data_IF_717669117152
#
_entry.id   IF_717669117152
#
_cell.length_a   1.000
_cell.length_b   1.000
_cell.length_c   1.000
_cell.angle_alpha   90.00
_cell.angle_beta   90.00
_cell.angle_gamma   90.00
#
_symmetry.space_group_name_H-M   'P 1'
#
loop_
_entity.id
_entity.type
_entity.pdbx_description
1 polymer ?
#
# COMPACT_ATOMS: atom_id res chain seq x y z
N UNK A 1 -63.84 7.30 49.46
CA UNK A 1 -63.20 7.20 47.67
C UNK A 1 -62.64 7.97 47.13
N UNK A 2 -61.61 8.39 47.00
CA UNK A 2 -61.32 9.13 46.19
C UNK A 2 -59.54 8.60 45.84
N UNK A 3 -59.76 8.16 44.46
CA UNK A 3 -58.41 7.49 43.52
C UNK A 3 -56.99 8.26 43.83
N UNK A 4 -56.31 7.75 43.36
CA UNK A 4 -54.84 8.52 43.06
C UNK A 4 -54.69 8.16 41.61
N UNK A 5 -53.97 9.23 40.81
CA UNK A 5 -53.89 9.67 39.55
C UNK A 5 -52.35 10.02 39.72
N UNK A 6 -51.89 8.53 39.22
CA UNK A 6 -50.74 8.60 38.54
C UNK A 6 -50.55 9.18 36.98
N UNK A 7 -49.83 10.23 37.12
CA UNK A 7 -49.62 10.72 35.81
C UNK A 7 -48.43 9.70 35.31
N UNK A 8 -48.71 9.34 33.94
CA UNK A 8 -47.88 8.94 33.21
C UNK A 8 -46.86 9.88 32.20
N UNK A 9 -46.11 10.33 32.36
CA UNK A 9 -45.86 11.04 30.78
C UNK A 9 -45.09 9.38 29.58
N UNK A 10 -45.64 9.65 28.32
CA UNK A 10 -44.89 9.37 27.37
C UNK A 10 -43.68 9.03 27.07
N UNK A 11 -42.27 8.15 27.76
CA UNK A 11 -41.18 8.04 27.16
C UNK A 11 -40.71 8.00 25.75
N UNK A 12 -40.78 8.91 25.14
CA UNK A 12 -40.36 9.19 23.70
C UNK A 12 -39.06 8.47 23.21
N UNK A 13 -38.97 7.17 22.47
CA UNK A 13 -37.89 6.69 22.23
C UNK A 13 -37.25 7.51 20.66
N UNK A 14 -36.16 8.19 21.50
CA UNK A 14 -35.68 8.79 20.31
C UNK A 14 -34.82 7.77 19.33
N UNK A 15 -35.27 7.45 18.60
CA UNK A 15 -34.09 6.44 17.57
C UNK A 15 -33.40 7.74 16.88
N UNK A 16 -32.04 7.14 17.40
CA UNK A 16 -31.11 7.60 16.75
C UNK A 16 -30.81 6.43 15.53
N UNK A 17 -31.28 6.93 14.28
CA UNK A 17 -31.30 6.29 13.00
C UNK A 17 -29.13 6.49 13.07
N UNK A 18 -28.64 5.68 13.44
CA UNK A 18 -26.55 5.88 12.98
C UNK A 18 -27.09 5.50 11.45
N UNK A 19 -27.07 6.11 10.87
CA UNK A 19 -26.55 6.57 9.50
C UNK A 19 -24.54 6.02 9.15
N UNK A 20 -24.22 5.38 8.50
CA UNK A 20 -22.64 5.23 8.89
C UNK A 20 -22.65 6.39 8.05
N UNK A 21 -21.37 7.20 9.38
CA UNK A 21 -20.88 8.41 8.82
C UNK A 21 -19.51 8.12 7.92
N UNK A 22 -19.91 7.57 6.14
CA UNK A 22 -19.09 7.65 5.09
C UNK A 22 -18.46 9.07 5.24
N UNK A 23 -17.12 8.86 5.84
CA UNK A 23 -16.38 10.04 5.28
C UNK A 23 -16.21 10.49 3.96
N UNK A 24 -16.93 12.22 4.02
CA UNK A 24 -16.55 12.00 2.58
C UNK A 24 -15.17 12.25 2.09
N UNK A 25 -15.07 11.36 1.12
CA UNK A 25 -13.49 11.84 0.31
C UNK A 25 -13.16 13.02 -0.02
N UNK A 26 -12.31 13.60 1.13
CA UNK A 26 -11.82 15.08 1.05
C UNK A 26 -10.10 15.21 0.22
N UNK A 27 -9.54 14.27 0.28
CA UNK A 27 -8.05 14.64 -0.27
C UNK A 27 -7.77 13.79 -1.59
N UNK A 28 -7.25 14.06 -2.91
CA UNK A 28 -7.01 13.43 -3.83
C UNK A 28 -6.06 12.26 -3.53
N UNK A 29 -6.39 11.16 -4.47
CA UNK A 29 -5.86 10.01 -4.13
C UNK A 29 -4.97 9.48 -5.45
N UNK A 30 -3.46 9.25 -4.50
CA UNK A 30 -2.18 9.15 -5.75
C UNK A 30 -2.40 7.80 -6.07
N UNK A 31 -2.01 7.11 -7.86
CA UNK A 31 -2.42 5.80 -8.27
C UNK A 31 -0.84 6.01 -8.70
N UNK A 32 -0.04 5.46 -8.08
CA UNK A 32 1.54 5.38 -8.80
C UNK A 32 1.30 4.69 -9.82
N UNK A 33 2.00 4.69 -11.04
CA UNK A 33 1.55 3.54 -12.04
C UNK A 33 2.84 4.07 -12.62
N UNK A 34 3.36 2.24 -14.03
CA UNK A 34 4.91 2.49 -14.74
C UNK A 34 4.07 2.51 -15.71
N UNK A 35 4.67 3.44 -16.81
CA UNK A 35 4.31 4.14 -17.97
C UNK A 35 5.52 3.68 -19.15
N UNK A 36 5.29 2.76 -20.20
CA UNK A 36 6.37 2.43 -20.76
C UNK A 36 6.01 2.60 -22.40
N UNK A 37 7.05 3.88 -22.92
CA UNK A 37 6.92 3.90 -24.03
C UNK A 37 7.53 3.19 -25.37
N UNK A 38 7.33 2.90 -26.53
CA UNK A 38 7.78 2.36 -28.13
C UNK A 38 7.97 3.17 -29.00
N UNK A 39 8.75 2.60 -29.74
CA UNK A 39 9.12 3.28 -30.77
C UNK A 39 7.62 3.09 -31.74
N UNK A 40 7.59 4.14 -32.90
CA UNK A 40 6.32 3.84 -33.61
C UNK A 40 6.35 2.33 -34.58
N UNK A 41 7.36 2.25 -34.73
CA UNK A 41 7.59 0.50 -35.45
C UNK A 41 8.00 -0.62 -34.27
N UNK A 42 7.14 0.15 -33.31
CA UNK A 42 7.48 -1.03 -31.82
C UNK A 42 6.44 -2.53 -31.99
N UNK A 43 6.32 -2.57 -31.07
CA UNK A 43 5.36 -4.43 -31.16
C UNK A 43 3.84 -3.75 -31.20
N UNK A 44 3.57 -3.92 -32.48
CA UNK A 44 2.33 -4.30 -33.07
C UNK A 44 1.51 -2.94 -32.73
N UNK A 45 1.99 -2.37 -32.93
CA UNK A 45 1.35 -0.80 -33.33
C UNK A 45 0.49 -0.81 -34.21
N UNK A 46 -0.32 0.39 -34.61
CA UNK A 46 -1.28 0.18 -35.99
C UNK A 46 -1.49 -1.38 -36.32
N UNK A 47 -2.75 -1.52 -35.66
CA UNK A 47 -2.89 -3.29 -36.27
C UNK A 47 -4.63 -2.80 -36.52
N UNK A 48 -4.98 -4.25 -36.43
CA UNK A 48 -6.37 -4.25 -36.57
C UNK A 48 -7.34 -3.87 -36.01
N UNK A 49 -8.37 -2.83 -36.05
CA UNK A 49 -8.86 -1.85 -35.35
C UNK A 49 -10.49 -2.64 -34.83
N UNK A 50 -10.43 -3.44 -34.42
CA UNK A 50 -11.57 -4.67 -33.69
C UNK A 50 -10.82 -4.88 -32.13
N UNK A 51 -12.23 -5.18 -31.41
CA UNK A 51 -12.68 -5.38 -30.19
C UNK A 51 -12.25 -7.09 -29.92
N UNK A 52 -11.27 -7.35 -29.31
CA UNK A 52 -10.55 -9.12 -28.88
C UNK A 52 -10.24 -9.18 -27.34
N UNK A 53 -11.35 -9.96 -27.20
CA UNK A 53 -11.18 -10.26 -25.72
C UNK A 53 -10.28 -12.07 -25.84
N UNK A 54 -10.09 -12.37 -25.04
CA UNK A 54 -9.02 -13.80 -24.52
C UNK A 54 -7.52 -13.49 -24.78
N UNK A 55 -6.90 -12.50 -25.15
CA UNK A 55 -5.55 -12.27 -25.86
C UNK A 55 -4.78 -12.59 -24.95
N UNK A 56 -5.16 -12.08 -23.33
CA UNK A 56 -4.50 -12.58 -21.74
C UNK A 56 -5.32 -13.48 -21.19
N UNK A 57 -4.31 -14.82 -20.98
CA UNK A 57 -5.54 -15.89 -19.63
C UNK A 57 -6.01 -15.43 -18.56
N UNK A 58 -6.44 -16.05 -18.21
CA UNK A 58 -7.71 -15.38 -16.86
C UNK A 58 -6.68 -15.51 -15.70
N UNK A 59 -5.97 -15.68 -15.42
CA UNK A 59 -5.13 -15.72 -14.28
C UNK A 59 -3.50 -15.11 -14.18
N UNK A 60 -3.04 -14.01 -13.87
CA UNK A 60 -1.55 -13.29 -13.88
C UNK A 60 -0.39 -14.31 -13.56
N UNK A 61 0.84 -14.10 -14.56
CA UNK A 61 1.95 -14.84 -14.12
C UNK A 61 2.64 -14.70 -12.59
N UNK A 62 3.43 -15.54 -12.40
CA UNK A 62 3.74 -15.29 -10.90
C UNK A 62 4.61 -13.92 -11.07
N UNK A 63 5.29 -13.28 -11.81
CA UNK A 63 5.67 -12.12 -11.45
C UNK A 63 4.01 -10.69 -11.82
N UNK A 64 3.38 -11.44 -11.68
CA UNK A 64 2.05 -10.27 -11.31
C UNK A 64 1.98 -9.42 -13.23
N UNK A 65 1.86 -10.75 -14.26
CA UNK A 65 2.04 -9.80 -15.89
C UNK A 65 1.07 -10.73 -16.26
N UNK A 66 0.14 -10.14 -17.16
CA UNK A 66 -0.88 -10.83 -18.58
C UNK A 66 0.07 -11.94 -18.72
N UNK A 67 -0.31 -13.08 -19.00
CA UNK A 67 -0.22 -14.34 -19.63
C UNK A 67 -0.84 -13.89 -20.69
N UNK A 68 -0.13 -14.20 -21.95
CA UNK A 68 -0.60 -13.96 -23.39
C UNK A 68 -1.21 -14.90 -24.27
N UNK A 69 -1.95 -14.95 -25.02
CA UNK A 69 -2.72 -16.51 -25.36
C UNK A 69 -2.23 -16.09 -27.28
N UNK A 70 -0.57 -16.48 -27.09
CA UNK A 70 -0.06 -16.28 -28.51
C UNK A 70 -0.70 -16.77 -29.73
N UNK A 71 -1.54 -17.61 -29.57
CA UNK A 71 -2.01 -18.26 -30.91
C UNK A 71 -3.40 -17.13 -31.57
N UNK A 72 -4.05 -16.82 -30.81
CA UNK A 72 -4.86 -15.40 -30.77
C UNK A 72 -3.99 -14.50 -31.27
N UNK A 73 -3.12 -14.14 -31.12
CA UNK A 73 -2.64 -12.90 -31.40
C UNK A 73 -1.46 -13.15 -32.59
N UNK A 74 -1.42 -14.10 -33.00
CA UNK A 74 -0.98 -14.59 -34.51
C UNK A 74 -2.04 -14.62 -35.24
N UNK A 75 -2.90 -15.20 -34.93
CA UNK A 75 -3.87 -15.25 -35.96
C UNK A 75 -4.90 -13.99 -36.03
N UNK A 76 -4.74 -12.55 -35.61
CA UNK A 76 -5.40 -11.27 -35.56
C UNK A 76 -4.15 -10.59 -36.28
N UNK A 77 -2.95 -10.81 -35.70
CA UNK A 77 -1.82 -9.57 -36.19
C UNK A 77 -0.54 -10.64 -37.32
N UNK A 78 -0.82 -12.06 -37.22
CA UNK A 78 -0.01 -12.93 -37.97
C UNK A 78 1.34 -13.56 -37.73
N UNK A 79 1.36 -14.88 -38.16
CA UNK A 79 2.86 -15.87 -37.68
C UNK A 79 4.00 -15.04 -36.96
N UNK A 80 4.21 -13.93 -37.41
CA UNK A 80 5.29 -12.60 -37.03
C UNK A 80 5.37 -12.44 -35.81
N UNK A 81 4.29 -12.31 -35.03
CA UNK A 81 4.17 -12.38 -33.72
C UNK A 81 4.37 -13.22 -32.65
N UNK A 82 5.67 -12.83 -31.88
CA UNK A 82 6.15 -13.82 -31.25
C UNK A 82 5.92 -13.38 -29.44
N UNK A 83 6.10 -14.72 -28.46
CA UNK A 83 5.72 -14.23 -27.08
C UNK A 83 6.79 -13.28 -26.70
N UNK A 84 8.13 -13.22 -27.02
CA UNK A 84 8.93 -12.54 -26.88
C UNK A 84 8.42 -10.60 -26.90
N UNK A 85 7.56 -10.56 -27.62
CA UNK A 85 7.54 -8.84 -28.58
C UNK A 85 5.89 -8.91 -27.69
N UNK A 86 5.15 -9.87 -27.14
CA UNK A 86 3.89 -9.27 -26.40
C UNK A 86 4.49 -9.16 -24.57
N UNK A 87 5.47 -9.99 -24.04
CA UNK A 87 5.82 -9.55 -23.32
C UNK A 87 6.01 -8.46 -22.97
N UNK A 88 7.14 -7.94 -23.88
CA UNK A 88 7.69 -6.39 -23.45
C UNK A 88 6.57 -5.56 -23.40
N UNK A 89 5.10 -5.54 -24.11
CA UNK A 89 4.07 -4.67 -23.89
C UNK A 89 4.59 -4.10 -21.66
N UNK A 90 4.61 -5.22 -21.37
CA UNK A 90 5.13 -4.54 -19.31
C UNK A 90 6.12 -5.25 -18.74
N UNK A 91 7.15 -5.50 -19.88
CA UNK A 91 8.33 -5.64 -19.41
C UNK A 91 9.22 -4.93 -19.98
N UNK A 92 10.30 -3.98 -19.10
CA UNK A 92 11.26 -3.08 -19.56
C UNK A 92 12.76 -3.74 -20.27
N UNK A 93 12.42 -4.00 -21.90
CA UNK A 93 13.46 -4.75 -22.78
C UNK A 93 13.97 -3.49 -23.54
N UNK A 94 15.19 -4.05 -23.21
CA UNK A 94 15.76 -3.02 -23.91
C UNK A 94 16.21 -3.00 -24.98
N UNK A 95 16.25 -1.77 -25.83
CA UNK A 95 16.10 -1.28 -27.59
C UNK A 95 14.84 -1.55 -27.96
N UNK A 96 13.92 -1.98 -27.10
CA UNK A 96 12.25 -1.85 -27.10
C UNK A 96 11.52 -1.10 -26.86
N UNK A 97 11.52 -1.12 -25.49
CA UNK A 97 10.92 0.00 -24.66
C UNK A 97 11.29 1.24 -23.78
N UNK A 98 11.23 2.28 -23.10
CA UNK A 98 11.87 2.52 -22.10
C UNK A 98 10.69 3.13 -21.06
N UNK A 99 11.04 3.00 -20.01
CA UNK A 99 9.60 3.19 -18.97
C UNK A 99 10.02 4.24 -17.80
N UNK A 100 9.13 5.18 -17.25
CA UNK A 100 8.99 6.19 -16.12
C UNK A 100 8.16 5.98 -15.49
N UNK A 101 8.11 6.00 -13.94
CA UNK A 101 7.13 6.29 -13.14
C UNK A 101 6.41 6.97 -13.20
N UNK A 102 5.09 7.16 -13.60
CA UNK A 102 4.22 8.43 -12.68
C UNK A 102 2.88 8.05 -11.65
N UNK A 103 2.69 9.55 -11.73
CA UNK A 103 1.40 9.30 -10.62
C UNK A 103 0.36 9.68 -11.16
N UNK A 104 -0.87 9.14 -11.36
CA UNK A 104 -2.35 9.17 -12.09
C UNK A 104 -2.97 9.89 -10.56
N UNK A 105 -3.65 11.00 -10.77
CA UNK A 105 -4.76 11.60 -9.46
C UNK A 105 -5.89 11.72 -9.62
N UNK A 106 -6.35 10.88 -8.61
CA UNK A 106 -7.58 10.24 -8.89
C UNK A 106 -8.45 11.72 -7.69
N UNK A 107 -9.34 12.36 -8.34
CA UNK A 107 -10.39 13.15 -7.45
C UNK A 107 -11.65 12.76 -7.08
N UNK A 108 -12.13 13.43 -6.45
CA UNK A 108 -13.30 12.93 -5.06
C UNK A 108 -14.57 13.82 -6.20
N UNK A 109 -15.36 12.97 -6.76
CA UNK A 109 -16.23 13.41 -7.72
C UNK A 109 -17.80 14.10 -6.61
N UNK A 110 -17.63 14.26 -5.57
CA UNK A 110 -18.62 14.65 -4.54
C UNK A 110 -19.83 13.70 -4.00
N UNK A 111 -19.31 12.11 -4.62
CA UNK A 111 -20.56 10.70 -4.38
C UNK A 111 -20.27 9.84 -3.95
N UNK A 112 -18.72 9.87 -3.13
CA UNK A 112 -18.49 8.58 -2.53
C UNK A 112 -17.53 8.00 -3.50
N UNK A 113 -17.25 8.60 -4.49
CA UNK A 113 -15.78 8.18 -5.30
C UNK A 113 -15.09 8.79 -5.61
N UNK A 114 -14.15 8.27 -6.33
CA UNK A 114 -12.66 8.86 -6.93
C UNK A 114 -12.57 8.70 -8.26
N UNK A 115 -12.50 9.75 -9.24
CA UNK A 115 -12.25 9.76 -10.14
C UNK A 115 -11.29 10.11 -11.02
N UNK A 116 -10.12 9.18 -12.33
CA UNK A 116 -9.98 9.74 -13.22
C UNK A 116 -10.52 10.11 -14.38
N UNK A 117 -10.41 11.24 -15.07
CA UNK A 117 -11.03 11.73 -16.21
C UNK A 117 -10.21 12.08 -17.17
N UNK A 118 -10.06 11.93 -18.04
CA UNK A 118 -8.60 12.36 -18.89
C UNK A 118 -9.11 13.47 -20.36
N UNK A 119 -10.54 13.25 -20.29
CA UNK A 119 -11.25 14.46 -21.03
C UNK A 119 -11.12 15.72 -20.60
N UNK A 120 -10.58 15.67 -18.87
CA UNK A 120 -10.59 17.06 -17.91
C UNK A 120 -9.05 17.37 -17.59
N UNK A 121 -8.62 18.54 -17.77
CA UNK A 121 -7.81 18.73 -16.75
C UNK A 121 -7.23 19.02 -15.24
N UNK A 122 -6.63 19.11 -14.98
CA UNK A 122 -6.37 19.24 -13.51
C UNK A 122 -7.26 20.51 -13.03
N UNK A 123 -7.66 21.62 -14.05
CA UNK A 123 -8.61 22.45 -13.01
C UNK A 123 -10.32 22.58 -14.17
N UNK A 124 -10.54 21.06 -14.72
CA UNK A 124 -11.59 20.99 -15.13
C UNK A 124 -12.02 21.63 -16.50
N UNK A 125 -10.57 22.08 -17.15
CA UNK A 125 -11.09 22.38 -18.44
C UNK A 125 -11.18 21.12 -19.63
N UNK A 126 -11.74 21.49 -20.59
CA UNK A 126 -11.28 20.20 -21.12
C UNK A 126 -9.96 19.81 -21.96
N UNK A 127 -9.77 18.56 -21.93
CA UNK A 127 -8.59 17.94 -22.25
C UNK A 127 -8.67 17.15 -23.81
N UNK A 128 -7.53 16.75 -24.59
CA UNK A 128 -7.66 16.20 -25.46
C UNK A 128 -7.50 15.13 -25.49
N UNK A 129 -6.37 13.99 -24.21
CA UNK A 129 -6.93 12.85 -24.26
C UNK A 129 -6.01 12.76 -23.50
N UNK A 130 -5.74 10.92 -23.12
CA UNK A 130 -4.70 10.98 -21.89
C UNK A 130 -3.14 10.46 -22.40
N UNK A 131 -2.62 11.80 -22.12
CA UNK A 131 -1.00 11.48 -22.81
C UNK A 131 -0.12 11.61 -21.80
N UNK A 132 -0.11 10.78 -21.02
CA UNK A 132 0.56 10.94 -19.54
C UNK A 132 2.29 11.33 -19.55
N UNK A 133 3.02 11.00 -20.83
CA UNK A 133 4.57 11.31 -21.19
C UNK A 133 4.87 11.52 -22.57
N UNK A 134 3.78 12.70 -23.11
CA UNK A 134 4.12 13.62 -23.79
C UNK A 134 5.21 14.35 -23.83
N UNK A 135 6.12 14.48 -25.01
CA UNK A 135 7.69 15.31 -24.97
C UNK A 135 8.35 14.29 -24.43
N UNK A 136 7.89 13.13 -23.64
CA UNK A 136 9.16 12.15 -23.26
C UNK A 136 9.64 11.28 -23.55
N UNK A 137 10.83 10.16 -23.10
CA UNK A 137 10.85 9.25 -23.19
C UNK A 137 11.73 9.21 -24.97
N UNK A 138 11.24 8.58 -26.03
CA UNK A 138 11.71 8.47 -27.12
C UNK A 138 10.45 9.32 -28.24
N UNK A 139 9.74 10.37 -27.19
CA UNK A 139 8.87 11.67 -27.65
C UNK A 139 7.49 11.21 -28.89
N UNK A 140 7.00 11.99 -28.70
CA UNK A 140 5.64 11.84 -30.27
C UNK A 140 6.08 11.39 -31.30
N UNK A 141 7.42 11.07 -31.34
CA UNK A 141 8.18 10.59 -32.67
C UNK A 141 7.17 11.07 -34.42
N UNK A 142 6.86 12.40 -34.05
CA UNK A 142 6.42 12.91 -35.48
C UNK A 142 5.07 13.27 -35.53
N UNK A 143 3.81 12.62 -34.50
CA UNK A 143 3.17 13.28 -34.03
C UNK A 143 2.48 14.38 -33.35
N UNK A 144 1.11 14.38 -32.75
CA UNK A 144 0.63 15.91 -32.21
C UNK A 144 0.92 15.07 -30.76
N UNK A 145 0.75 14.20 -30.41
CA UNK A 145 1.26 13.58 -29.35
C UNK A 145 1.51 12.00 -29.08
N UNK A 146 2.05 11.21 -27.85
CA UNK A 146 2.74 10.13 -27.81
C UNK A 146 1.32 8.93 -27.68
N UNK A 147 1.26 8.35 -28.59
CA UNK A 147 -0.05 7.30 -29.04
C UNK A 147 0.93 6.08 -28.51
N UNK A 148 2.57 5.50 -28.58
CA UNK A 148 2.59 4.39 -27.97
C UNK A 148 3.13 3.48 -26.93
N UNK A 149 2.39 3.98 -26.19
CA UNK A 149 2.60 3.66 -24.88
C UNK A 149 1.77 2.42 -24.21
N UNK A 150 2.34 1.63 -22.53
CA UNK A 150 1.49 0.98 -21.79
C UNK A 150 1.59 1.55 -20.78
N UNK A 151 0.56 1.40 -19.58
CA UNK A 151 0.19 1.97 -18.71
C UNK A 151 -0.13 0.17 -17.58
N UNK A 152 1.13 0.27 -16.60
CA UNK A 152 0.77 -0.78 -15.38
C UNK A 152 0.28 -0.02 -14.23
N UNK A 153 -0.31 -1.02 -13.77
CA UNK A 153 -0.48 -0.23 -12.14
C UNK A 153 -0.63 -1.32 -11.53
N UNK A 154 0.03 -1.82 -9.96
CA UNK A 154 -0.59 -2.63 -8.99
C UNK A 154 -0.63 -2.23 -7.55
N UNK A 155 -2.00 -2.25 -7.30
CA UNK A 155 -2.05 -1.38 -5.62
C UNK A 155 -3.16 -2.55 -5.02
N UNK A 156 -3.35 -1.74 -3.74
CA UNK A 156 -4.51 -3.02 -3.07
C UNK A 156 -5.53 -1.71 -2.71
N UNK A 157 -6.04 -1.93 -2.06
CA UNK A 157 -7.64 -1.51 -1.27
C UNK A 157 -8.36 -2.36 -0.09
N UNK A 158 -8.50 -2.33 0.49
CA UNK A 158 -9.64 -3.04 1.57
C UNK A 158 -10.82 -2.78 0.52
N UNK A 159 -11.37 -3.99 0.56
CA UNK A 159 -12.77 -4.24 -0.35
C UNK A 159 -14.08 -3.70 1.19
N UNK A 160 -14.92 -3.07 0.64
CA UNK A 160 -16.20 -2.56 1.58
C UNK A 160 -17.39 -3.60 0.36
N UNK A 161 -18.57 -3.40 1.35
CA UNK A 161 -19.90 -4.08 0.67
C UNK A 161 -20.22 -2.49 0.16
N UNK A 162 -20.67 -2.51 -1.37
CA UNK A 162 -20.73 -1.79 -2.37
C UNK A 162 -19.58 -0.94 -2.74
N UNK A 163 -18.20 -1.51 -3.14
CA UNK A 163 -17.25 -1.66 -3.83
C UNK A 163 -17.69 -1.23 -5.49
N UNK A 164 -17.41 -0.29 -6.11
CA UNK A 164 -17.19 -0.36 -7.62
C UNK A 164 -16.38 0.05 -8.23
N UNK A 165 -16.19 -0.29 -9.64
CA UNK A 165 -15.20 0.12 -10.40
C UNK A 165 -15.85 0.63 -11.86
N UNK A 166 -15.22 1.39 -12.59
CA UNK A 166 -15.74 1.71 -14.04
C UNK A 166 -14.72 1.90 -14.66
N UNK A 167 -14.75 1.88 -15.61
CA UNK A 167 -13.32 1.93 -16.49
C UNK A 167 -14.33 2.76 -17.62
N UNK A 168 -13.66 3.57 -18.59
CA UNK A 168 -13.50 3.84 -19.82
C UNK A 168 -12.94 4.42 -20.54
N UNK A 169 -12.61 3.75 -21.81
CA UNK A 169 -11.27 3.97 -22.71
C UNK A 169 -11.32 3.25 -23.74
N UNK A 170 -10.60 3.61 -24.79
CA UNK A 170 -9.66 2.65 -26.24
C UNK A 170 -8.41 1.80 -25.83
N UNK A 171 -8.30 1.04 -26.84
CA UNK A 171 -7.76 0.18 -26.60
C UNK A 171 -7.62 -1.00 -25.93
N UNK A 172 -6.01 -1.30 -25.70
CA UNK A 172 -6.33 -2.65 -24.72
C UNK A 172 -6.05 -2.27 -22.97
N UNK A 173 -7.48 -3.02 -22.74
CA UNK A 173 -7.50 -2.86 -21.22
C UNK A 173 -7.90 -4.32 -20.54
N UNK A 174 -6.98 -4.90 -19.16
CA UNK A 174 -7.21 -6.07 -18.69
C UNK A 174 -7.18 -5.24 -17.01
N UNK A 175 -7.93 -5.95 -16.46
CA UNK A 175 -8.09 -5.46 -14.79
C UNK A 175 -8.31 -6.61 -13.96
N UNK A 176 -7.27 -6.93 -12.88
CA UNK A 176 -7.53 -8.36 -12.49
C UNK A 176 -7.60 -7.68 -11.06
N UNK A 177 -8.79 -8.92 -10.68
CA UNK A 177 -8.67 -8.35 -8.98
C UNK A 177 -7.87 -9.75 -8.22
N UNK A 178 -7.65 -10.12 -7.71
CA UNK A 178 -6.41 -11.45 -6.46
C UNK A 178 -6.00 -12.35 -7.91
N UNK A 179 -5.17 -11.71 -8.69
CA UNK A 179 -4.68 -12.16 -10.00
C UNK A 179 -5.68 -12.98 -10.77
N UNK A 180 -6.96 -12.72 -10.84
CA UNK A 180 -8.32 -13.01 -12.00
C UNK A 180 -8.52 -12.23 -12.58
N UNK A 181 -8.45 -12.08 -14.04
CA UNK A 181 -9.46 -11.34 -14.63
C UNK A 181 -10.54 -11.10 -14.76
N UNK A 182 -11.12 -9.83 -14.61
CA UNK A 182 -12.35 -9.84 -14.58
C UNK A 182 -12.99 -8.58 -15.57
N UNK A 183 -11.92 -7.68 -15.93
CA UNK A 183 -12.19 -6.95 -17.49
C UNK A 183 -11.37 -7.17 -18.72
N UNK A 184 -11.83 -7.58 -19.39
CA UNK A 184 -10.99 -7.61 -20.60
C UNK A 184 -11.38 -7.07 -21.88
N UNK A 185 -11.25 -5.73 -22.27
CA UNK A 185 -11.39 -5.58 -23.28
C UNK A 185 -10.51 -4.98 -24.61
N UNK A 186 -9.44 -6.30 -24.60
CA UNK A 186 -8.42 -6.37 -25.38
C UNK A 186 -9.05 -5.68 -26.58
N UNK A 187 -7.20 -5.35 -27.49
CA UNK A 187 -7.67 -4.98 -29.36
C UNK A 187 -7.44 -3.65 -29.08
N UNK A 188 -7.19 -3.51 -30.34
CA UNK A 188 -7.11 -1.87 -30.90
C UNK A 188 -8.67 -1.22 -31.41
N UNK A 189 -9.22 -0.47 -30.54
CA UNK A 189 -11.04 -0.24 -30.61
C UNK A 189 -11.09 1.00 -30.43
N UNK A 190 -12.11 1.71 -30.57
CA UNK A 190 -12.59 2.61 -30.06
C UNK A 190 -12.89 2.82 -28.60
N UNK A 191 -13.17 4.04 -27.55
CA UNK A 191 -13.74 4.09 -26.32
C UNK A 191 -14.70 2.82 -26.18
N UNK A 192 -14.26 1.66 -25.05
CA UNK A 192 -15.67 1.16 -24.64
C UNK A 192 -15.62 0.84 -23.35
N UNK A 193 -16.60 0.24 -22.50
CA UNK A 193 -16.93 0.77 -20.81
C UNK A 193 -17.08 -0.58 -20.18
N UNK A 194 -16.61 -0.66 -18.80
CA UNK A 194 -17.00 -1.82 -18.43
C UNK A 194 -17.45 -1.06 -16.82
N UNK A 195 -17.95 -1.98 -16.20
CA UNK A 195 -18.20 -1.71 -14.72
C UNK A 195 -18.78 -2.85 -13.79
N UNK A 196 -18.24 -2.89 -12.49
CA UNK A 196 -18.28 -4.21 -11.93
C UNK A 196 -18.82 -3.87 -10.33
N UNK A 197 -19.46 -4.53 -9.98
CA UNK A 197 -19.64 -4.13 -8.90
C UNK A 197 -18.99 -5.77 -7.95
N UNK A 198 -18.28 -5.48 -7.12
CA UNK A 198 -17.18 -6.35 -6.48
C UNK A 198 -17.67 -7.23 -5.39
N UNK A 199 -19.37 -6.24 -4.81
CA UNK A 199 -20.07 -7.63 -4.57
C UNK A 199 -20.14 -8.55 -5.31
N UNK A 200 -20.89 -8.86 -6.30
CA UNK A 200 -21.41 -9.60 -6.95
C UNK A 200 -20.20 -10.84 -7.16
N UNK A 201 -18.72 -10.30 -7.41
CA UNK A 201 -17.55 -11.27 -7.59
C UNK A 201 -16.85 -11.91 -6.43
N UNK A 202 -17.83 -10.92 -5.29
CA UNK A 202 -17.08 -11.81 -3.96
C UNK A 202 -16.65 -13.07 -3.60
N UNK A 203 -17.92 -13.82 -4.21
CA UNK A 203 -17.71 -15.36 -3.93
C UNK A 203 -16.67 -16.31 -5.17
N UNK A 204 -16.71 -15.20 -6.28
CA UNK A 204 -16.06 -15.94 -7.28
C UNK A 204 -14.05 -15.80 -6.47
N UNK A 205 -13.72 -14.33 -6.26
CA UNK A 205 -12.65 -14.32 -6.12
C UNK A 205 -12.16 -14.47 -4.79
N UNK A 206 -13.08 -15.23 -3.75
CA UNK A 206 -13.02 -15.49 -2.36
C UNK A 206 -12.97 -14.82 -1.43
N UNK A 207 -13.30 -13.35 -1.55
CA UNK A 207 -13.24 -12.52 -0.93
C UNK A 207 -14.33 -11.78 -0.08
N UNK A 208 -14.43 -11.34 1.60
CA UNK A 208 -15.43 -10.73 1.86
C UNK A 208 -15.05 -9.21 2.52
N UNK A 209 -16.10 -8.58 2.95
CA UNK A 209 -15.49 -6.79 3.78
C UNK A 209 -14.59 -7.16 4.52
N UNK A 210 -13.72 -6.44 4.49
CA UNK A 210 -12.61 -6.23 5.42
C UNK A 210 -11.70 -6.78 5.05
N UNK A 211 -11.50 -7.44 3.60
CA UNK A 211 -10.14 -8.25 2.83
C UNK A 211 -9.66 -7.26 1.97
N UNK A 212 -8.40 -7.64 1.80
CA UNK A 212 -7.56 -6.61 1.18
C UNK A 212 -7.44 -7.33 0.00
N UNK A 213 -7.97 -6.60 -0.87
CA UNK A 213 -7.70 -7.41 -2.26
C UNK A 213 -6.36 -6.51 -3.39
N UNK A 214 -5.35 -7.47 -4.20
CA UNK A 214 -4.94 -7.19 -5.10
C UNK A 214 -5.70 -6.56 -6.35
N UNK A 215 -5.11 -5.42 -6.91
CA UNK A 215 -5.75 -4.81 -8.33
C UNK A 215 -4.66 -4.15 -8.90
N UNK A 216 -4.80 -5.20 -10.00
CA UNK A 216 -3.76 -5.24 -10.97
C UNK A 216 -4.50 -4.37 -12.49
N UNK A 217 -4.05 -3.65 -13.44
CA UNK A 217 -4.33 -3.23 -14.66
C UNK A 217 -3.36 -2.97 -15.53
N UNK A 218 -4.05 -2.99 -16.57
CA UNK A 218 -2.71 -3.16 -17.55
C UNK A 218 -3.69 -2.23 -18.82
N UNK A 219 -2.96 -1.21 -19.12
CA UNK A 219 -3.55 -0.39 -20.25
C UNK A 219 -2.27 -0.12 -21.17
N UNK A 220 -3.19 -0.08 -23.10
CA UNK A 220 -2.17 0.07 -23.76
C UNK A 220 -2.73 0.91 -24.77
N UNK A 221 -2.23 2.66 -25.21
CA UNK A 221 -2.69 2.87 -26.00
C UNK A 221 -1.89 2.13 -27.30
N UNK A 222 -2.13 2.23 -28.63
CA UNK A 222 -1.64 1.55 -29.65
C UNK A 222 -2.03 1.89 -30.77
N UNK A 223 -3.06 3.03 -30.94
CA UNK A 223 -3.67 3.41 -31.96
C UNK A 223 -3.20 5.04 -31.99
N UNK A 224 -2.75 5.52 -33.43
CA UNK A 224 -2.64 7.42 -33.70
C UNK A 224 -4.12 7.57 -33.48
N UNK A 225 -4.95 7.87 -33.10
CA UNK A 225 -6.36 8.65 -33.37
C UNK A 225 -7.12 8.43 -32.04
N UNK A 226 -7.17 9.20 -30.80
CA UNK A 226 -6.96 9.47 -29.57
C UNK A 226 -6.43 8.65 -28.58
N UNK A 227 -6.56 9.04 -27.15
CA UNK A 227 -6.28 8.26 -26.07
C UNK A 227 -7.29 8.27 -25.16
N UNK A 228 -7.91 7.65 -24.83
CA UNK A 228 -8.97 7.84 -23.82
C UNK A 228 -8.93 7.45 -22.47
N UNK A 229 -8.80 7.76 -21.11
CA UNK A 229 -8.85 7.08 -20.05
C UNK A 229 -10.01 7.56 -18.62
N UNK A 230 -10.75 7.17 -18.44
CA UNK A 230 -11.75 6.88 -17.25
C UNK A 230 -11.70 5.98 -16.37
N UNK A 231 -11.57 6.42 -15.26
CA UNK A 231 -11.57 5.09 -13.88
C UNK A 231 -12.50 6.08 -12.93
N UNK A 232 -13.46 4.95 -12.14
CA UNK A 232 -14.41 5.77 -11.38
C UNK A 232 -14.38 4.66 -10.50
N UNK A 233 -13.81 4.90 -9.15
CA UNK A 233 -14.18 3.52 -7.85
C UNK A 233 -14.39 4.25 -6.65
N UNK A 234 -15.33 3.71 -5.77
CA UNK A 234 -15.20 3.84 -4.40
C UNK A 234 -14.01 3.20 -3.40
N UNK A 235 -13.33 2.73 -3.85
CA UNK A 235 -12.06 1.49 -3.82
C UNK A 235 -11.18 2.66 -2.20
N UNK A 236 -10.99 2.01 -1.22
CA UNK A 236 -10.25 2.40 -0.29
C UNK A 236 -8.79 1.82 -0.69
N UNK A 237 -8.07 2.76 -1.46
CA UNK A 237 -6.88 2.30 -1.53
C UNK A 237 -5.49 2.43 -0.29
N UNK A 238 -5.28 1.01 -0.47
CA UNK A 238 -3.71 1.14 0.44
C UNK A 238 -2.76 1.51 -0.47
N UNK A 239 -2.58 3.32 -0.13
CA UNK A 239 -1.32 3.81 -0.91
C UNK A 239 -0.40 3.65 0.09
N UNK A 240 0.45 2.86 0.69
CA UNK A 240 1.65 3.10 1.22
C UNK A 240 2.69 3.50 0.43
N UNK A 241 3.74 4.44 0.27
CA UNK A 241 4.38 4.94 -0.61
C UNK A 241 5.78 4.13 0.04
N UNK A 242 5.94 2.91 -0.47
CA UNK A 242 6.64 1.49 0.35
C UNK A 242 7.34 0.97 -1.06
N UNK A 243 8.94 -0.25 -0.80
CA UNK A 243 9.29 -0.74 -1.16
C UNK A 243 8.40 -2.04 -1.91
N UNK A 244 8.77 -2.27 -3.12
CA UNK A 244 7.80 -3.18 -3.55
C UNK A 244 8.29 -4.91 -2.79
N UNK A 245 9.66 -4.76 -2.36
CA UNK A 245 9.82 -6.06 -1.25
C UNK A 245 9.09 -5.89 0.19
N UNK A 246 8.46 -4.98 0.06
CA UNK A 246 8.02 -4.80 1.73
C UNK A 246 6.17 -5.24 1.32
N UNK A 247 5.95 -5.19 0.21
CA UNK A 247 4.23 -4.82 0.18
C UNK A 247 3.47 -6.51 0.24
N UNK A 248 4.15 -7.29 0.51
CA UNK A 248 3.68 -8.53 1.10
C UNK A 248 3.03 -8.32 2.38
N UNK A 249 4.29 -7.85 3.44
CA UNK A 249 4.32 -7.99 4.58
C UNK A 249 3.75 -7.00 4.90
N UNK A 250 3.48 -5.53 4.28
CA UNK A 250 2.93 -4.38 4.29
C UNK A 250 1.24 -4.73 4.40
N UNK A 251 0.99 -6.12 3.63
CA UNK A 251 -0.92 -5.85 3.60
C UNK A 251 -1.01 -6.58 4.87
N UNK A 252 -0.14 -8.03 5.55
CA UNK A 252 -0.50 -8.17 6.27
C UNK A 252 -0.53 -7.54 7.64
N UNK A 253 0.14 -6.33 8.01
CA UNK A 253 0.55 -5.52 8.47
C UNK A 253 -1.01 -4.70 8.62
N UNK A 254 -1.83 -4.44 7.50
CA UNK A 254 -2.94 -3.77 7.48
C UNK A 254 -3.89 -4.91 8.25
N UNK A 255 -3.74 -6.58 7.76
CA UNK A 255 -4.78 -7.34 7.82
C UNK A 255 -4.53 -7.85 9.86
N UNK A 256 -3.58 -7.21 10.12
CA UNK A 256 -3.28 -7.37 11.72
C UNK A 256 -3.73 -6.23 12.77
N UNK A 257 -4.32 -5.35 11.99
CA UNK A 257 -4.52 -3.74 12.31
C UNK A 257 -2.70 -3.18 12.77
N UNK A 258 -2.23 -3.24 12.31
CA UNK A 258 -0.27 -3.10 12.93
C UNK A 258 -0.18 -1.59 12.45
N UNK A 259 -1.08 -1.40 11.44
CA UNK A 259 -0.24 0.07 10.69
C UNK A 259 -0.97 1.33 11.53
N UNK A 260 -0.58 2.16 12.28
CA UNK A 260 -1.04 3.40 12.90
C UNK A 260 -1.46 4.23 11.83
N UNK A 261 -2.05 5.28 12.05
CA UNK A 261 -2.45 6.36 11.19
C UNK A 261 -1.85 7.54 10.92
N UNK A 262 -0.81 7.34 11.87
CA UNK A 262 0.42 8.38 11.08
C UNK A 262 1.16 7.69 10.35
N UNK A 263 1.28 6.59 9.95
CA UNK A 263 1.92 5.80 8.50
C UNK A 263 0.54 5.40 7.35
N UNK A 264 -0.35 5.64 7.79
CA UNK A 264 -1.46 5.74 6.16
C UNK A 264 -0.85 6.93 5.52
N UNK A 265 -0.85 6.70 4.35
CA UNK A 265 -0.15 7.64 3.11
C UNK A 265 0.99 8.45 3.58
N UNK A 266 1.92 7.82 4.58
CA UNK A 266 3.32 8.14 4.52
C UNK A 266 4.51 7.40 3.54
N UNK A 267 5.39 7.93 3.19
CA UNK A 267 6.71 7.08 2.56
C UNK A 267 7.20 6.55 3.87
N UNK A 268 6.50 5.15 3.09
CA UNK A 268 7.28 3.91 4.83
C UNK A 268 8.63 3.65 4.74
N UNK A 269 9.44 4.12 3.20
CA UNK A 269 10.71 4.15 3.04
C UNK A 269 11.84 5.06 3.43
N UNK A 270 11.15 5.93 4.29
CA UNK A 270 11.61 6.92 4.65
C UNK A 270 11.85 6.24 6.71
N UNK A 271 13.06 6.66 7.10
CA UNK A 271 13.66 6.38 8.19
C UNK A 271 12.01 6.90 9.55
N UNK A 272 12.05 5.82 10.20
CA UNK A 272 11.52 6.06 11.61
C UNK A 272 11.26 6.73 12.42
N UNK A 273 10.69 7.55 13.15
CA UNK A 273 10.80 8.46 14.46
C UNK A 273 10.52 7.38 15.34
N UNK A 274 10.50 7.89 16.41
CA UNK A 274 10.76 7.80 17.92
C UNK A 274 9.21 7.49 18.17
N UNK A 275 8.58 8.75 18.33
CA UNK A 275 6.91 8.82 18.23
C UNK A 275 6.11 7.36 17.22
N UNK A 276 6.73 7.53 15.67
CA UNK A 276 5.62 6.72 15.10
C UNK A 276 6.20 5.63 15.22
N UNK A 277 7.29 4.78 15.74
CA UNK A 277 7.37 3.66 16.14
C UNK A 277 6.87 3.30 17.43
N UNK A 278 6.67 4.36 18.23
CA UNK A 278 5.81 4.60 19.75
C UNK A 278 4.41 3.62 19.18
N UNK A 279 3.74 4.18 18.08
CA UNK A 279 2.33 4.33 16.97
C UNK A 279 2.28 2.81 17.16
N UNK A 280 3.79 1.96 16.26
CA UNK A 280 3.50 0.71 16.00
C UNK A 280 3.63 0.01 16.54
N UNK A 281 4.56 -0.14 17.96
CA UNK A 281 4.77 -1.19 19.33
C UNK A 281 3.63 -0.45 20.19
N UNK A 282 2.56 -0.15 20.09
CA UNK A 282 0.96 0.19 20.75
C UNK A 282 0.11 -0.94 19.96
N UNK A 283 0.33 -0.30 18.47
CA UNK A 283 -0.78 -2.18 17.91
C UNK A 283 -0.16 -2.55 17.77
N UNK A 284 1.29 -2.91 18.03
CA UNK A 284 1.34 -4.71 18.33
C UNK A 284 0.86 -5.12 19.43
N UNK A 285 0.88 -4.42 20.51
CA UNK A 285 0.46 -4.60 21.84
C UNK A 285 -1.27 -4.85 21.82
N UNK A 286 -1.41 -4.27 21.25
CA UNK A 286 -3.28 -4.03 20.84
C UNK A 286 -3.39 -5.60 20.33
N UNK A 287 -2.76 -5.86 19.24
CA UNK A 287 -3.00 -7.28 18.57
C UNK A 287 -2.80 -8.33 18.89
N UNK A 288 -1.98 -8.58 19.73
CA UNK A 288 -0.92 -9.39 20.83
C UNK A 288 -1.99 -9.69 21.87
N UNK A 289 -2.84 -8.63 22.69
CA UNK A 289 -3.64 -8.82 23.44
C UNK A 289 -4.98 -9.22 23.43
N UNK A 290 -5.56 -8.19 22.52
CA UNK A 290 -6.75 -8.19 22.08
C UNK A 290 -7.24 -6.49 22.77
N UNK A 291 -6.63 -6.07 23.57
CA UNK A 291 -7.47 -5.19 24.52
C UNK A 291 -6.38 -3.58 23.66
N UNK A 292 -7.48 -2.78 24.23
CA UNK A 292 -7.14 -1.43 23.46
C UNK A 292 -5.95 -0.76 24.77
N UNK A 293 -5.23 0.12 24.29
CA UNK A 293 -4.09 0.76 24.71
C UNK A 293 -5.28 1.95 25.86
N UNK A 294 -4.64 2.42 27.10
CA UNK A 294 -5.56 3.03 27.59
C UNK A 294 -4.62 4.25 28.07
N UNK A 295 -5.01 6.15 27.83
CA UNK A 295 -4.15 7.20 28.04
C UNK A 295 -3.60 7.27 29.42
N UNK A 296 -2.48 7.96 30.07
CA UNK A 296 -2.13 8.35 31.11
C UNK A 296 -3.11 9.21 32.08
N UNK A 297 -3.39 9.18 33.46
CA UNK A 297 -4.14 10.43 33.63
C UNK A 297 -3.63 12.05 33.59
N UNK A 298 -2.10 11.71 33.03
CA UNK A 298 -1.36 13.29 33.04
C UNK A 298 -0.40 12.88 32.60
N UNK A 299 -0.25 13.83 31.04
CA UNK A 299 0.96 13.48 30.72
C UNK A 299 2.82 13.86 30.95
N UNK A 300 3.43 13.09 31.04
CA UNK A 300 4.76 12.84 31.46
C UNK A 300 5.91 14.05 30.60
N UNK A 301 5.60 14.51 29.66
CA UNK A 301 6.34 14.78 28.69
C UNK A 301 5.71 16.29 28.01
N UNK A 302 6.89 17.66 28.00
CA UNK A 302 6.40 18.93 27.72
C UNK A 302 6.39 19.10 26.30
N UNK A 303 7.28 17.60 25.47
CA UNK A 303 7.64 18.27 24.36
C UNK A 303 6.68 17.31 23.21
N UNK A 304 5.81 16.72 23.52
CA UNK A 304 4.98 15.49 23.15
C UNK A 304 3.60 14.98 23.64
N UNK A 305 2.86 15.41 22.97
CA UNK A 305 1.22 15.15 23.55
C UNK A 305 0.31 14.26 22.76
N UNK A 306 1.31 13.59 21.66
CA UNK A 306 0.80 12.47 21.02
C UNK A 306 0.07 11.33 21.52
N UNK A 307 -1.24 10.84 21.34
CA UNK A 307 -1.73 9.57 22.27
C UNK A 307 -1.03 8.69 22.04
N UNK A 308 -0.83 8.11 21.24
CA UNK A 308 -0.33 6.75 20.64
C UNK A 308 1.12 6.81 21.66
N UNK A 309 2.02 8.09 21.95
CA UNK A 309 3.27 7.84 22.63
C UNK A 309 2.81 7.73 24.08
N UNK A 310 1.80 8.37 24.32
CA UNK A 310 1.29 8.20 25.71
C UNK A 310 0.72 7.04 26.59
N UNK A 311 0.07 6.41 25.26
CA UNK A 311 -0.47 4.94 25.14
C UNK A 311 1.38 4.23 25.70
N UNK A 312 1.86 4.35 24.77
CA UNK A 312 3.31 3.46 24.94
C UNK A 312 3.71 3.91 26.23
N UNK A 313 3.66 4.72 27.17
CA UNK A 313 4.39 5.46 28.15
C UNK A 313 3.25 4.78 29.58
N UNK A 314 2.30 4.41 29.14
CA UNK A 314 1.55 3.95 30.14
C UNK A 314 1.89 2.86 30.07
N UNK A 315 1.83 1.85 29.24
CA UNK A 315 1.98 0.69 29.12
C UNK A 315 3.28 0.38 29.57
N UNK A 316 4.30 1.31 29.59
CA UNK A 316 5.78 0.78 29.89
C UNK A 316 6.68 0.66 28.97
N UNK A 317 6.09 0.58 27.49
CA UNK A 317 6.94 0.54 26.10
C UNK A 317 7.54 0.79 25.97
N UNK A 318 7.74 2.42 26.51
CA UNK A 318 8.40 3.56 26.01
C UNK A 318 8.85 4.22 27.27
N UNK A 319 10.05 5.14 27.51
CA UNK A 319 10.12 6.11 28.42
C UNK A 319 10.42 7.71 27.68
N UNK A 320 10.83 8.66 28.73
CA UNK A 320 11.29 9.52 28.66
C UNK A 320 12.76 9.57 27.57
N UNK A 321 12.89 10.80 27.74
CA UNK A 321 14.66 11.41 27.38
C UNK A 321 14.85 11.88 28.04
N UNK A 322 16.47 12.58 28.56
CA UNK A 322 16.99 13.14 29.50
C UNK A 322 16.78 12.49 31.41
N UNK A 323 15.98 13.89 31.58
CA UNK A 323 15.65 13.66 33.33
C UNK A 323 13.81 12.82 33.22
N UNK A 324 13.46 12.51 32.05
CA UNK A 324 12.23 11.82 32.09
C UNK A 324 11.08 12.69 31.23
N UNK A 325 11.47 14.39 31.37
CA UNK A 325 10.55 14.85 31.35
C UNK A 325 9.94 15.36 29.28
N UNK A 326 10.96 14.93 28.56
CA UNK A 326 10.74 14.88 27.30
C UNK A 326 10.76 13.34 26.76
N UNK A 327 10.02 13.55 25.77
CA UNK A 327 10.43 12.22 24.94
C UNK A 327 11.07 12.13 23.42
N UNK A 328 11.21 13.45 22.60
CA UNK A 328 12.07 13.86 21.66
C UNK A 328 11.63 13.09 20.83
N UNK A 329 10.35 13.60 20.42
CA UNK A 329 9.33 12.72 19.24
C UNK A 329 9.75 12.56 17.89
N UNK A 330 10.79 13.23 17.38
CA UNK A 330 10.58 13.52 15.98
C UNK A 330 12.46 13.04 15.72
N UNK A 331 13.17 12.34 17.07
CA UNK A 331 14.24 11.66 16.38
C UNK A 331 14.62 10.49 15.92
N UNK A 332 15.05 10.25 15.00
CA UNK A 332 14.97 8.98 14.57
C UNK A 332 15.31 7.50 15.32
N UNK A 333 14.74 6.75 15.66
CA UNK A 333 15.13 5.48 16.31
C UNK A 333 16.13 4.36 15.63
N UNK A 334 17.09 4.15 16.50
CA UNK A 334 17.99 3.06 16.11
C UNK A 334 17.51 1.84 16.35
N UNK A 335 17.91 0.74 15.81
CA UNK A 335 17.09 -1.06 15.79
C UNK A 335 17.74 -1.52 17.43
N UNK A 336 18.75 -0.90 17.83
CA UNK A 336 18.65 -1.67 19.23
C UNK A 336 17.36 -0.66 20.38
N UNK A 337 17.25 0.36 19.62
CA UNK A 337 15.81 0.80 20.56
C UNK A 337 14.98 0.18 20.17
N UNK A 338 14.36 -0.21 18.90
CA UNK A 338 13.71 -0.76 18.66
C UNK A 338 13.41 -2.56 19.47
N UNK A 339 14.29 -3.05 18.87
CA UNK A 339 14.45 -4.47 19.81
C UNK A 339 14.17 -4.07 21.52
N UNK A 340 14.64 -3.11 22.21
CA UNK A 340 14.02 -2.85 23.77
C UNK A 340 12.32 -2.43 23.80
N UNK A 341 12.14 -1.50 22.82
CA UNK A 341 10.45 -1.53 23.10
C UNK A 341 9.54 -2.72 22.93
N UNK A 342 9.86 -3.47 21.73
CA UNK A 342 9.46 -4.38 21.38
C UNK A 342 9.79 -5.62 22.50
N UNK A 343 10.75 -5.78 23.30
CA UNK A 343 10.92 -6.85 24.02
C UNK A 343 9.95 -6.33 25.20
N UNK A 344 9.57 -4.89 25.18
CA UNK A 344 8.80 -4.08 26.35
C UNK A 344 7.21 -4.82 26.14
N UNK A 345 7.03 -4.86 25.11
CA UNK A 345 6.03 -5.13 24.57
C UNK A 345 5.27 -6.30 24.82
N UNK A 346 6.41 -7.35 24.63
CA UNK A 346 6.61 -8.85 25.15
C UNK A 346 5.99 -8.64 26.53
N UNK A 347 6.35 -8.42 27.43
CA UNK A 347 6.28 -8.43 28.65
C UNK A 347 5.22 -8.22 29.34
N UNK A 348 4.46 -6.95 28.51
CA UNK A 348 3.57 -6.25 28.96
C UNK A 348 2.46 -7.06 28.76
N UNK A 349 2.44 -7.46 27.01
CA UNK A 349 1.54 -8.26 26.97
C UNK A 349 1.11 -9.78 27.94
N UNK A 350 2.48 -10.54 27.71
CA UNK A 350 2.43 -11.84 28.54
C UNK A 350 2.12 -11.41 30.20
N UNK A 351 2.23 -11.01 30.57
CA UNK A 351 2.42 -10.82 31.69
C UNK A 351 3.97 -11.14 32.52
N UNK A 352 5.06 -11.13 31.54
CA UNK A 352 6.33 -12.27 32.19
C UNK A 352 7.06 -11.61 31.30
N UNK A 353 8.55 -12.14 31.96
CA UNK A 353 10.11 -11.68 31.46
C UNK A 353 9.79 -12.22 30.23
N UNK A 354 11.33 -12.11 29.16
CA UNK A 354 11.30 -12.45 27.66
C UNK A 354 11.80 -13.93 28.04
N UNK A 355 10.91 -14.90 27.43
CA UNK A 355 11.32 -16.35 27.75
C UNK A 355 13.04 -16.27 27.55
N UNK A 356 13.62 -17.58 27.50
CA UNK A 356 14.66 -18.23 27.56
C UNK A 356 15.08 -18.82 26.24
N UNK A 357 15.78 -18.53 25.37
CA UNK A 357 15.95 -18.69 24.33
C UNK A 357 17.67 -19.33 23.93
N UNK A 358 17.90 -20.20 22.88
CA UNK A 358 19.07 -20.48 22.63
C UNK A 358 19.85 -19.42 21.68
N UNK A 359 21.03 -19.21 22.38
CA UNK A 359 22.23 -17.93 21.78
C UNK A 359 22.42 -18.41 20.35
N UNK A 360 21.55 -17.18 19.51
CA UNK A 360 22.11 -17.24 18.10
C UNK A 360 23.99 -16.87 18.24
N UNK A 361 24.58 -17.12 17.12
CA UNK A 361 25.99 -16.71 16.52
C UNK A 361 25.98 -15.31 16.92
N UNK A 362 26.65 -14.62 17.63
CA UNK A 362 27.46 -13.97 17.34
C UNK A 362 27.21 -12.88 16.37
N UNK A 363 27.11 -11.77 16.34
CA UNK A 363 27.25 -10.66 15.65
C UNK A 363 28.69 -10.13 15.04
N UNK A 364 29.16 -9.66 14.56
CA UNK A 364 30.44 -9.22 14.26
C UNK A 364 30.81 -7.88 14.96
N UNK A 365 29.49 -7.01 15.00
CA UNK A 365 29.43 -5.82 15.80
C UNK A 365 28.53 -5.68 17.24
N UNK A 366 29.10 -6.73 17.82
CA UNK A 366 28.54 -7.45 18.77
C UNK A 366 29.02 -6.36 20.18
N UNK A 367 30.28 -6.12 20.14
CA UNK A 367 31.03 -4.65 20.73
C UNK A 367 30.34 -3.33 20.77
N UNK A 368 29.04 -3.21 19.81
CA UNK A 368 28.57 -1.88 19.88
C UNK A 368 27.33 -1.54 20.33
N UNK A 369 26.69 -3.24 20.65
CA UNK A 369 25.67 -3.28 21.06
C UNK A 369 25.28 -2.63 22.30
N UNK A 370 24.56 -1.72 22.82
CA UNK A 370 24.75 -1.31 23.95
C UNK A 370 23.87 -2.38 25.45
N UNK A 371 24.61 -2.52 26.47
CA UNK A 371 24.50 -3.44 27.58
C UNK A 371 22.97 -3.54 28.14
N UNK A 372 22.15 -2.08 28.22
CA UNK A 372 20.42 -2.21 28.06
C UNK A 372 19.99 -2.82 27.44
N UNK A 373 20.38 -3.15 25.80
CA UNK A 373 19.87 -4.04 24.77
C UNK A 373 20.07 -4.99 24.57
N UNK A 374 21.54 -5.48 24.97
CA UNK A 374 21.70 -6.66 24.23
C UNK A 374 20.97 -8.16 24.91
N UNK A 375 19.96 -8.25 25.67
CA UNK A 375 19.28 -9.31 26.33
C UNK A 375 18.56 -8.95 25.12
N UNK A 376 17.92 -7.89 24.73
CA UNK A 376 16.70 -7.45 23.87
C UNK A 376 16.93 -7.73 22.52
N UNK A 377 18.15 -7.32 21.71
CA UNK A 377 18.55 -7.95 20.60
C UNK A 377 18.30 -9.28 20.30
N UNK A 378 19.32 -10.44 21.42
CA UNK A 378 19.55 -11.83 20.89
C UNK A 378 17.98 -12.18 21.03
N UNK A 379 16.97 -11.55 22.17
CA UNK A 379 15.86 -12.27 22.40
C UNK A 379 15.22 -12.58 21.00
N UNK A 380 15.69 -10.63 19.85
CA UNK A 380 14.45 -10.79 18.79
C UNK A 380 15.41 -11.55 17.94
N UNK A 381 16.61 -11.52 17.60
CA UNK A 381 17.35 -12.37 16.38
C UNK A 381 16.72 -13.72 17.00
N UNK A 382 17.02 -14.60 18.48
CA UNK A 382 16.47 -15.79 18.28
C UNK A 382 15.30 -16.27 17.72
N UNK A 383 14.19 -15.42 17.99
CA UNK A 383 12.95 -15.63 17.65
C UNK A 383 13.02 -15.10 15.99
N UNK A 384 13.45 -14.26 15.23
CA UNK A 384 13.69 -14.50 13.86
C UNK A 384 12.93 -13.15 13.39
N UNK A 385 12.44 -11.91 14.75
CA UNK A 385 11.75 -10.93 14.62
C UNK A 385 12.71 -9.43 14.24
N UNK A 386 13.85 -9.27 14.82
CA UNK A 386 14.85 -8.51 14.25
C UNK A 386 16.20 -8.95 14.56
N UNK A 387 16.52 -9.02 12.74
CA UNK A 387 17.59 -9.72 12.02
C UNK A 387 18.50 -8.77 11.81
N UNK A 388 20.05 -9.14 11.81
CA UNK A 388 20.94 -8.64 11.35
C UNK A 388 20.97 -8.59 10.08
N UNK A 389 22.39 -8.39 9.28
CA UNK A 389 22.55 -8.17 7.77
C UNK A 389 24.02 -8.21 7.44
N UNK A 390 24.63 -8.98 6.83
CA UNK A 390 25.72 -9.67 6.51
C UNK A 390 27.04 -9.87 7.87
N UNK A 391 25.97 -10.55 8.69
CA UNK A 391 27.01 -11.08 10.16
C UNK A 391 26.64 -9.43 10.84
N UNK A 392 26.34 -8.65 10.80
CA UNK A 392 25.97 -7.31 11.48
C UNK A 392 24.42 -7.26 12.10
N UNK A 393 24.53 -6.70 13.05
CA UNK A 393 23.00 -6.48 13.79
C UNK A 393 23.11 -4.87 13.10
N UNK A 394 24.01 -4.43 13.81
CA UNK A 394 24.16 -2.47 13.22
C UNK A 394 22.80 -2.30 14.13
N UNK A 395 23.68 -2.20 15.85
CA UNK A 395 22.60 -1.46 16.89
C UNK A 395 22.39 0.23 16.70
N UNK A 396 23.61 0.89 16.18
CA UNK A 396 23.53 2.42 16.92
C UNK A 396 24.49 3.20 15.71
N UNK A 397 24.66 3.92 15.07
CA UNK A 397 25.46 5.07 14.94
C UNK A 397 26.78 5.44 15.91
N UNK A 398 27.91 4.99 15.51
CA UNK A 398 29.22 4.81 16.46
C UNK A 398 30.01 6.15 15.89
N UNK A 399 29.94 6.45 15.02
CA UNK A 399 30.40 8.00 14.77
C UNK A 399 30.11 8.89 14.13
N UNK A 400 30.25 10.18 13.59
CA UNK A 400 29.56 10.87 13.17
C UNK A 400 28.98 10.93 11.65
N UNK A 401 30.28 10.12 11.09
CA UNK A 401 30.01 9.59 9.14
C UNK A 401 29.16 8.88 8.94
N UNK A 402 28.93 7.79 9.81
CA UNK A 402 27.75 6.96 10.20
C UNK A 402 26.70 7.11 10.46
N UNK A 403 26.24 8.45 11.36
CA UNK A 403 25.09 9.29 11.74
C UNK A 403 24.67 9.98 10.59
N UNK A 404 25.73 10.72 9.78
CA UNK A 404 24.94 11.08 8.48
C UNK A 404 24.78 10.43 7.26
N UNK A 405 25.12 9.06 7.36
CA UNK A 405 24.47 8.48 6.09
C UNK A 405 23.18 7.57 6.80
N UNK A 406 22.48 7.80 7.54
CA UNK A 406 21.40 6.90 8.60
C UNK A 406 22.04 5.55 8.89
N UNK A 407 23.36 5.06 9.32
CA UNK A 407 23.56 3.92 9.51
C UNK A 407 22.49 3.49 11.01
N UNK A 408 22.00 2.56 10.49
CA UNK A 408 21.46 1.84 11.95
C UNK A 408 20.03 2.18 12.24
N UNK A 409 19.51 3.05 11.02
CA UNK A 409 17.86 3.60 11.51
C UNK A 409 17.37 2.36 10.70
N UNK A 410 15.73 2.04 11.64
CA UNK A 410 15.13 1.23 10.80
C UNK A 410 13.84 2.26 9.77
N UNK A 411 13.83 1.98 8.59
CA UNK A 411 12.32 2.77 8.28
C UNK A 411 11.08 2.37 8.64
N UNK A 412 10.25 2.79 8.21
CA UNK A 412 8.58 2.50 8.61
C UNK A 412 8.19 1.42 8.16
N UNK A 413 8.52 0.75 6.89
CA UNK A 413 8.06 -0.35 6.29
C UNK A 413 9.06 -1.37 6.90
N UNK A 414 10.45 -1.20 7.58
CA UNK A 414 10.79 -1.94 8.18
C UNK A 414 10.46 -2.36 9.88
N UNK A 415 9.90 -1.16 10.61
CA UNK A 415 8.98 -1.21 11.46
C UNK A 415 7.78 -2.00 11.91
N UNK A 416 7.22 -2.17 10.49
CA UNK A 416 5.66 -2.83 10.72
C UNK A 416 6.22 -4.07 10.45
N UNK A 417 6.93 -4.90 9.06
CA UNK A 417 7.43 -5.73 9.31
C UNK A 417 7.77 -6.41 10.16
N UNK A 418 8.66 -5.89 10.95
CA UNK A 418 9.41 -6.50 12.42
C UNK A 418 7.86 -6.71 13.49
N UNK A 419 7.09 -5.27 13.34
CA UNK A 419 5.57 -5.31 14.08
C UNK A 419 4.77 -6.80 13.66
N UNK A 420 5.07 -7.49 12.45
CA UNK A 420 4.44 -8.72 12.34
C UNK A 420 4.48 -9.87 12.41
N UNK A 421 6.17 -9.92 11.95
CA UNK A 421 6.91 -10.78 12.67
C UNK A 421 6.49 -11.00 14.28
N UNK A 422 6.54 -10.18 15.28
CA UNK A 422 6.16 -10.42 16.89
C UNK A 422 5.13 -10.95 16.67
N UNK A 423 4.09 -10.61 16.09
CA UNK A 423 2.86 -11.14 16.13
C UNK A 423 2.56 -12.74 15.91
N UNK A 424 3.56 -13.17 14.63
CA UNK A 424 3.09 -14.56 14.50
C UNK A 424 4.26 -15.40 14.94
N UNK A 425 5.12 -14.79 15.77
CA UNK A 425 6.02 -15.57 16.33
C UNK A 425 6.17 -15.48 17.99
N UNK A 426 5.06 -14.85 18.59
CA UNK A 426 4.77 -14.79 19.83
C UNK A 426 3.29 -14.84 19.78
N UNK A 427 2.64 -14.17 19.31
CA UNK A 427 1.09 -14.29 19.77
C UNK A 427 0.22 -15.34 19.93
#
# INVERSE_FOLDING_TARGET
>A
MKKRMISLLPALALFLSLLPCTALASEPVALNVTVRDFNEDGVLFEGTIDSSSGLVQTTLGADKKPVYELSLWQSLYGESVTQSALNAFFNDTPGVNQSTPKTLTMKPDGEGYWVIDSSLTADGAPSDGFFPIDGALFGNQGNEHNYHFSVEIHTRFKYVSGARFTFHGDDDVWVFFNDQLVIDLGGVHSAESAEIALDELAGTLGIRPGDVVDFDMFYMERHQTGSNLYLRTNFEFLNLDASQWALAELAQADALGLIPDVLRGADLTAPITRAEFAAVAVKTYEALSGEAASLPAVSPFSDCSDPEVLKAYQLGITTGTGDGTTFSPRVLLNREQAAAMLTRVYRVFSGSEAPAYSMPERFSDDAQISSWAYDSVYFMAAHGILQGSSGKFMPRAVTSAEAAVGYAQATREQALLIAVRMVEQLG
#
